data_IF_247154867763
#
_entry.id   IF_247154867763
#
_cell.length_a   1.000
_cell.length_b   1.000
_cell.length_c   1.000
_cell.angle_alpha   90.00
_cell.angle_beta   90.00
_cell.angle_gamma   90.00
#
_symmetry.space_group_name_H-M   'P 1'
#
loop_
_entity.id
_entity.type
_entity.pdbx_description
1 polymer ?
#
# COMPACT_ATOMS: atom_id res chain seq x y z
N UNK A 1 -65.13 8.54 -0.35
CA UNK A 1 -63.90 8.15 1.24
C UNK A 1 -64.11 6.83 0.43
N UNK A 2 -62.69 6.46 0.02
CA UNK A 2 -62.77 5.43 -0.56
C UNK A 2 -61.97 4.22 0.58
N UNK A 3 -62.57 3.13 0.51
CA UNK A 3 -62.34 2.19 1.71
C UNK A 3 -60.93 1.25 1.16
N UNK A 4 -60.16 1.64 -0.09
CA UNK A 4 -58.99 1.66 -0.40
C UNK A 4 -57.62 1.52 0.22
N UNK A 5 -57.81 2.35 1.48
CA UNK A 5 -56.70 2.92 2.16
C UNK A 5 -56.58 1.49 3.63
N UNK A 6 -58.18 1.30 3.47
CA UNK A 6 -57.92 0.97 5.01
C UNK A 6 -57.37 -0.95 4.92
N UNK A 7 -57.58 -1.27 3.92
CA UNK A 7 -57.08 -2.74 3.35
C UNK A 7 -55.79 -2.92 3.33
N UNK A 8 -55.48 -2.00 2.89
CA UNK A 8 -53.96 -1.80 2.56
C UNK A 8 -53.20 -1.59 3.99
N UNK A 9 -53.46 -0.59 4.81
CA UNK A 9 -52.96 -0.91 6.54
C UNK A 9 -53.07 -2.39 7.27
N UNK A 10 -54.18 -3.35 6.74
CA UNK A 10 -54.27 -4.49 7.57
C UNK A 10 -53.14 -5.24 7.03
N UNK A 11 -53.11 -5.31 5.60
CA UNK A 11 -52.01 -6.03 4.96
C UNK A 11 -50.73 -5.52 5.43
N UNK A 12 -50.23 -4.54 5.55
CA UNK A 12 -48.97 -3.75 5.65
C UNK A 12 -48.51 -4.42 7.70
N UNK A 13 -49.66 -4.39 8.73
CA UNK A 13 -49.34 -4.70 9.68
C UNK A 13 -49.39 -6.35 9.67
N UNK A 14 -50.30 -7.08 9.31
CA UNK A 14 -49.76 -8.59 8.93
C UNK A 14 -48.62 -9.08 8.72
N UNK A 15 -48.04 -8.22 7.78
CA UNK A 15 -46.55 -8.29 6.87
C UNK A 15 -45.52 -8.06 8.13
N UNK A 16 -45.58 -7.26 9.13
CA UNK A 16 -44.60 -7.15 9.87
C UNK A 16 -44.16 -8.30 10.91
N UNK A 17 -45.70 -8.39 11.30
CA UNK A 17 -45.89 -9.48 12.60
C UNK A 17 -45.42 -10.66 12.56
N UNK A 18 -44.37 -11.33 10.76
CA UNK A 18 -44.31 -11.94 10.12
C UNK A 18 -42.56 -12.46 10.06
N UNK A 19 -41.76 -10.74 10.17
CA UNK A 19 -40.78 -10.62 9.87
C UNK A 19 -39.83 -10.36 10.95
N UNK A 20 -40.25 -11.31 12.35
CA UNK A 20 -39.71 -10.92 13.75
C UNK A 20 -38.63 -12.69 14.13
N UNK A 21 -38.95 -13.37 12.84
CA UNK A 21 -37.82 -14.03 13.19
C UNK A 21 -37.38 -15.37 12.06
N UNK A 22 -36.16 -14.52 12.24
CA UNK A 22 -34.85 -14.93 11.02
C UNK A 22 -33.87 -13.93 11.57
N UNK A 23 -32.80 -14.38 12.98
CA UNK A 23 -31.46 -13.47 12.68
C UNK A 23 -30.32 -14.01 12.30
N UNK A 24 -30.59 -14.18 10.69
CA UNK A 24 -29.50 -14.83 9.93
C UNK A 24 -29.09 -13.48 8.97
N UNK A 25 -27.99 -13.57 8.56
CA UNK A 25 -27.59 -12.06 7.89
C UNK A 25 -28.04 -11.90 6.75
N UNK A 26 -28.78 -10.61 6.75
CA UNK A 26 -29.14 -10.13 5.69
C UNK A 26 -28.60 -10.18 3.79
N UNK A 27 -29.35 -10.90 2.91
CA UNK A 27 -28.57 -11.43 1.40
C UNK A 27 -28.61 -9.70 1.11
N UNK A 28 -27.59 -9.85 0.67
CA UNK A 28 -27.36 -8.37 0.35
C UNK A 28 -28.30 -7.78 -1.14
N UNK A 29 -29.07 -6.44 -0.64
CA UNK A 29 -30.00 -6.40 -1.63
C UNK A 29 -29.45 -6.19 -2.86
N UNK A 30 -30.04 -7.20 -4.20
CA UNK A 30 -30.37 -6.79 -5.86
C UNK A 30 -30.21 -5.69 -5.90
N UNK A 31 -29.45 -5.05 -6.69
CA UNK A 31 -29.41 -3.95 -7.53
C UNK A 31 -27.90 -2.61 -6.84
N UNK A 32 -26.65 -3.55 -7.13
CA UNK A 32 -25.65 -2.51 -7.62
C UNK A 32 -24.98 -3.65 -8.75
N UNK A 33 -25.27 -2.97 -10.07
CA UNK A 33 -24.27 -3.24 -10.99
C UNK A 33 -22.68 -3.71 -10.74
N UNK A 34 -22.41 -4.64 -11.39
CA UNK A 34 -20.56 -4.96 -11.20
C UNK A 34 -19.96 -3.47 -11.12
N UNK A 35 -19.89 -3.04 -9.77
CA UNK A 35 -18.27 -2.44 -10.24
C UNK A 35 -17.16 -3.41 -10.04
N UNK A 36 -17.00 -2.84 -11.38
CA UNK A 36 -15.03 -3.55 -11.75
C UNK A 36 -14.16 -3.93 -10.22
N UNK A 37 -14.23 -4.93 -10.37
CA UNK A 37 -13.27 -5.39 -9.20
C UNK A 37 -12.38 -5.40 -9.83
N UNK A 38 -10.95 -4.80 -9.63
CA UNK A 38 -10.21 -5.21 -10.07
C UNK A 38 -9.02 -6.47 -8.86
N UNK A 39 -8.99 -7.65 -9.77
CA UNK A 39 -8.24 -8.15 -8.60
C UNK A 39 -6.75 -7.30 -8.05
N UNK A 40 -6.11 -7.03 -6.66
CA UNK A 40 -5.43 -6.56 -6.73
C UNK A 40 -3.86 -7.43 -7.10
N UNK A 41 -2.93 -6.00 -7.37
CA UNK A 41 -1.26 -6.66 -7.50
C UNK A 41 -0.84 -7.04 -6.12
N UNK A 42 -0.17 -7.85 -5.85
CA UNK A 42 -0.01 -8.98 -4.26
C UNK A 42 1.52 -9.56 -4.68
N UNK A 43 2.48 -8.83 -4.15
CA UNK A 43 3.47 -9.01 -3.78
C UNK A 43 4.37 -8.70 -2.37
N UNK A 44 5.75 -9.07 -2.32
CA UNK A 44 6.55 -8.80 -1.25
C UNK A 44 7.17 -7.28 -1.43
N UNK A 45 7.37 -6.71 -0.01
CA UNK A 45 8.42 -5.34 -0.04
C UNK A 45 9.38 -5.75 -0.98
N UNK A 46 10.45 -4.80 -1.38
CA UNK A 46 11.30 -5.21 -2.43
C UNK A 46 11.01 -5.55 -3.86
N UNK A 47 10.05 -6.68 -3.95
CA UNK A 47 9.43 -7.28 -4.74
C UNK A 47 8.88 -6.58 -6.34
N UNK A 48 9.21 -7.39 -7.42
CA UNK A 48 8.95 -7.25 -8.77
C UNK A 48 7.40 -8.33 -8.69
N UNK A 49 6.70 -7.74 -9.86
CA UNK A 49 5.38 -8.94 -9.76
C UNK A 49 5.24 -8.36 -11.20
N UNK A 50 4.40 -9.25 -12.19
CA UNK A 50 4.06 -9.36 -13.79
C UNK A 50 3.04 -7.91 -13.44
N UNK A 51 2.31 -7.43 -14.12
CA UNK A 51 1.03 -7.41 -14.92
C UNK A 51 0.31 -7.50 -15.34
N UNK A 52 -1.09 -8.50 -15.21
CA UNK A 52 -1.87 -9.32 -15.80
C UNK A 52 -3.15 -8.96 -16.08
N UNK A 53 -3.10 -9.40 -17.16
CA UNK A 53 -4.74 -8.91 -17.72
C UNK A 53 -5.87 -9.14 -16.93
N UNK A 54 -6.23 -9.86 -15.92
CA UNK A 54 -6.55 -9.76 -15.15
C UNK A 54 -6.54 -8.60 -13.84
N UNK A 55 -5.48 -8.14 -13.59
CA UNK A 55 -5.59 -6.71 -12.76
C UNK A 55 -5.94 -5.51 -13.41
N UNK A 56 -6.42 -5.43 -14.24
CA UNK A 56 -6.95 -4.21 -15.44
C UNK A 56 -8.18 -5.21 -16.81
N UNK A 57 -9.52 -4.81 -15.67
CA UNK A 57 -10.69 -4.84 -16.02
C UNK A 57 -11.21 -4.52 -17.20
N UNK A 58 -9.82 -4.08 -18.36
CA UNK A 58 -10.37 -3.18 -19.08
C UNK A 58 -10.78 -3.99 -20.41
N UNK A 59 -10.24 -5.67 -20.03
CA UNK A 59 -10.62 -6.45 -20.71
C UNK A 59 -12.08 -7.15 -21.19
N UNK A 60 -13.04 -6.26 -20.54
CA UNK A 60 -13.97 -6.87 -20.24
C UNK A 60 -14.55 -6.80 -21.90
N UNK A 61 -15.27 -7.85 -22.11
CA UNK A 61 -15.05 -8.25 -23.31
C UNK A 61 -15.74 -7.88 -24.41
N UNK A 62 -16.34 -6.55 -24.28
CA UNK A 62 -17.20 -5.46 -24.56
C UNK A 62 -17.17 -4.37 -25.03
N UNK A 63 -15.88 -4.08 -24.45
CA UNK A 63 -14.98 -2.30 -25.17
C UNK A 63 -14.59 -2.48 -26.15
N UNK A 64 -13.34 -3.25 -26.37
CA UNK A 64 -12.65 -3.50 -27.29
C UNK A 64 -12.50 -4.86 -28.27
N UNK A 65 -13.88 -5.31 -28.42
CA UNK A 65 -13.92 -6.56 -28.95
C UNK A 65 -13.61 -6.50 -30.56
N UNK A 66 -13.53 -4.97 -31.33
CA UNK A 66 -12.52 -5.27 -32.35
C UNK A 66 -11.75 -4.05 -32.59
N UNK A 67 -10.85 -3.86 -31.78
CA UNK A 67 -9.90 -2.68 -31.67
C UNK A 67 -8.80 -3.86 -31.71
N UNK A 68 -7.72 -3.93 -31.87
CA UNK A 68 -6.31 -4.41 -32.37
C UNK A 68 -5.66 -4.49 -30.61
N UNK A 69 -4.94 -5.19 -30.52
CA UNK A 69 -4.20 -5.05 -28.98
C UNK A 69 -2.95 -3.82 -28.95
N UNK A 70 -2.18 -4.06 -30.14
CA UNK A 70 -1.48 -2.90 -30.30
C UNK A 70 -2.00 -1.23 -30.44
N UNK A 71 -2.98 -1.42 -30.60
CA UNK A 71 -4.19 0.33 -30.95
C UNK A 71 -4.39 0.66 -29.72
N UNK A 72 -4.17 -0.06 -28.39
CA UNK A 72 -5.16 0.10 -27.40
C UNK A 72 -3.12 0.41 -26.18
N UNK A 73 -3.44 1.77 -26.42
CA UNK A 73 -2.20 2.76 -25.45
C UNK A 73 -3.02 2.79 -24.13
N UNK A 74 -2.32 2.09 -22.95
CA UNK A 74 -2.02 2.82 -21.56
C UNK A 74 -1.01 4.05 -21.34
N UNK A 75 -1.36 4.45 -20.03
CA UNK A 75 -0.39 5.60 -19.93
C UNK A 75 -0.88 6.06 -18.74
N UNK A 76 0.71 6.08 -17.55
CA UNK A 76 0.50 6.15 -15.96
C UNK A 76 -0.63 7.60 -16.16
N UNK A 77 -1.04 7.68 -15.12
CA UNK A 77 -1.94 9.18 -14.38
C UNK A 77 -0.63 9.99 -14.61
N UNK A 78 0.06 9.17 -12.90
CA UNK A 78 0.90 9.74 -11.74
C UNK A 78 1.39 8.32 -11.47
N UNK A 79 2.83 8.78 -11.59
CA UNK A 79 3.54 8.36 -11.04
C UNK A 79 3.38 7.40 -9.64
N UNK A 80 3.25 5.98 -9.71
CA UNK A 80 3.19 5.22 -8.22
C UNK A 80 3.75 5.99 -6.70
N UNK A 81 2.78 5.57 -5.99
CA UNK A 81 3.68 6.25 -4.87
C UNK A 81 5.32 5.76 -3.97
N UNK A 82 4.82 4.15 -4.41
CA UNK A 82 5.79 3.05 -3.80
C UNK A 82 6.60 2.37 -4.74
N UNK A 83 7.02 2.88 -5.63
CA UNK A 83 6.77 1.86 -6.91
C UNK A 83 6.98 2.12 -8.33
N UNK A 84 7.37 1.51 -9.21
CA UNK A 84 7.16 1.93 -10.54
C UNK A 84 6.90 0.85 -11.74
N UNK A 85 6.43 1.01 -12.81
CA UNK A 85 6.19 0.31 -13.88
C UNK A 85 7.46 -0.09 -14.43
N UNK A 86 7.88 -1.69 -15.12
CA UNK A 86 9.19 -1.44 -15.78
C UNK A 86 8.33 -2.21 -16.97
N UNK A 87 9.65 -2.18 -18.15
CA UNK A 87 9.26 -2.82 -19.54
C UNK A 87 10.75 -3.45 -19.84
N UNK A 88 11.34 -4.86 -19.87
CA UNK A 88 12.51 -5.09 -19.73
C UNK A 88 13.32 -4.77 -18.77
N UNK A 89 12.88 -4.01 -17.13
CA UNK A 89 13.86 -3.80 -16.56
C UNK A 89 14.12 -2.35 -16.76
N UNK A 90 13.36 -1.93 -17.65
CA UNK A 90 13.49 -0.07 -17.74
C UNK A 90 12.44 0.04 -17.00
N UNK A 91 12.61 1.18 -16.45
CA UNK A 91 11.10 2.59 -16.10
C UNK A 91 10.35 2.85 -17.61
N UNK A 92 8.93 2.79 -17.17
CA UNK A 92 7.95 2.88 -18.50
C UNK A 92 6.99 3.87 -17.85
N UNK A 93 6.49 5.04 -18.67
CA UNK A 93 5.18 5.91 -18.35
C UNK A 93 3.72 5.10 -19.16
N UNK A 94 4.65 4.35 -19.77
CA UNK A 94 3.19 4.44 -21.03
C UNK A 94 3.38 2.76 -22.16
N UNK A 95 2.51 1.87 -22.02
CA UNK A 95 2.49 0.72 -22.96
C UNK A 95 1.08 -0.05 -23.18
N UNK A 96 1.44 -0.84 -24.79
CA UNK A 96 -0.01 -0.99 -25.54
C UNK A 96 -0.60 -2.19 -24.60
N UNK A 97 -1.44 -2.50 -24.98
CA UNK A 97 -1.92 -3.90 -24.33
C UNK A 97 -1.46 -5.27 -25.00
N UNK A 98 -1.03 -5.40 -25.91
CA UNK A 98 -0.19 -6.56 -26.37
C UNK A 98 1.30 -6.93 -25.35
N UNK A 99 1.28 -5.58 -24.95
CA UNK A 99 2.66 -5.78 -23.82
C UNK A 99 2.02 -6.93 -22.53
N UNK A 100 1.27 -6.08 -22.31
CA UNK A 100 0.79 -6.90 -21.04
C UNK A 100 -0.12 -8.43 -21.22
N UNK A 101 -0.27 -9.08 -22.50
CA UNK A 101 -0.86 -10.09 -23.29
C UNK A 101 0.38 -11.13 -23.16
N UNK A 102 1.71 -10.36 -23.70
CA UNK A 102 3.30 -10.81 -23.94
C UNK A 102 3.76 -10.98 -22.27
N UNK A 103 3.33 -10.42 -21.62
CA UNK A 103 3.82 -10.37 -19.39
C UNK A 103 4.85 -10.00 -19.80
N UNK A 104 5.20 -8.99 -20.42
CA UNK A 104 6.20 -7.41 -20.42
C UNK A 104 6.11 -6.65 -19.40
N UNK A 105 5.14 -6.20 -18.91
CA UNK A 105 5.07 -5.05 -17.75
C UNK A 105 4.57 -5.56 -16.61
N UNK A 106 5.53 -5.14 -15.76
CA UNK A 106 5.91 -5.31 -14.43
C UNK A 106 5.99 -4.16 -13.34
N UNK A 107 5.53 -4.57 -12.06
CA UNK A 107 5.58 -3.27 -11.18
C UNK A 107 6.76 -3.77 -10.34
N UNK A 108 7.58 -2.85 -10.30
CA UNK A 108 8.30 -2.55 -8.83
C UNK A 108 8.26 -1.93 -7.64
N UNK A 109 8.18 -2.38 -6.70
CA UNK A 109 8.28 -1.76 -4.96
C UNK A 109 9.34 -1.28 -5.24
N UNK A 110 9.42 -0.65 -4.45
CA UNK A 110 10.45 0.69 -3.95
C UNK A 110 11.62 0.28 -2.70
N UNK A 111 11.03 -0.66 -2.26
CA UNK A 111 11.35 -1.60 -0.36
C UNK A 111 11.32 -0.01 0.55
N UNK A 112 10.11 0.36 0.59
CA UNK A 112 9.46 1.50 1.19
C UNK A 112 8.58 0.67 2.30
N UNK A 113 8.63 0.51 3.79
CA UNK A 113 7.66 -0.02 4.42
C UNK A 113 6.11 0.64 4.48
N UNK A 114 5.82 0.15 3.23
CA UNK A 114 4.51 0.02 3.07
C UNK A 114 3.88 -1.32 2.19
N UNK A 115 2.56 -1.13 3.02
CA UNK A 115 1.46 -2.16 2.62
C UNK A 115 0.51 -2.20 1.30
N UNK A 116 0.49 -0.91 0.95
CA UNK A 116 -0.53 -0.35 -0.12
C UNK A 116 0.08 0.22 -1.57
N UNK A 117 -0.03 0.14 -2.57
CA UNK A 117 0.37 1.35 -3.63
C UNK A 117 -1.02 1.09 -4.49
N UNK A 118 -1.10 2.11 -5.13
CA UNK A 118 -1.86 2.30 -6.67
C UNK A 118 -1.07 2.64 -7.50
N UNK A 119 -1.93 2.08 -9.06
CA UNK A 119 -1.44 2.08 -10.41
C UNK A 119 -2.75 3.08 -11.06
N UNK A 120 -2.47 4.53 -11.09
CA UNK A 120 -3.60 4.94 -12.36
C UNK A 120 -3.04 4.96 -13.47
N UNK A 121 -4.63 4.07 -14.32
CA UNK A 121 -4.17 4.04 -16.10
C UNK A 121 -5.37 4.57 -16.51
N UNK A 122 -4.48 5.59 -17.67
CA UNK A 122 -5.58 6.33 -18.46
C UNK A 122 -5.81 5.50 -19.98
N UNK A 123 -6.67 5.23 -20.60
CA UNK A 123 -6.31 4.79 -21.85
C UNK A 123 -6.73 5.67 -23.07
N UNK A 124 -6.13 5.18 -24.48
CA UNK A 124 -6.29 6.00 -25.69
C UNK A 124 -5.98 5.32 -26.75
N UNK A 125 -6.95 4.99 -27.34
CA UNK A 125 -7.01 4.13 -28.73
C UNK A 125 -6.53 4.53 -29.40
N UNK A 126 -5.08 4.06 -30.73
CA UNK A 126 -4.26 4.59 -31.54
C UNK A 126 -4.60 4.14 -32.28
N UNK A 127 -5.85 4.53 -33.45
CA UNK A 127 -6.36 3.87 -34.74
C UNK A 127 -6.76 5.19 -35.51
N UNK A 128 -6.20 5.12 -36.99
CA UNK A 128 -6.88 6.01 -38.04
C UNK A 128 -8.38 5.88 -38.28
N UNK A 129 -8.70 4.67 -38.20
CA UNK A 129 -10.45 4.47 -38.54
C UNK A 129 -11.31 4.97 -36.99
N UNK A 130 -11.29 5.35 -36.14
CA UNK A 130 -12.70 5.44 -34.75
C UNK A 130 -12.66 6.92 -35.50
N UNK A 131 -14.11 7.39 -35.43
CA UNK A 131 -14.33 8.41 -35.69
C UNK A 131 -15.25 9.10 -34.95
N UNK A 132 -14.77 8.86 -33.56
CA UNK A 132 -15.84 8.83 -32.06
C UNK A 132 -14.24 9.60 -31.45
N UNK A 133 -15.08 10.42 -30.53
CA UNK A 133 -14.14 10.77 -28.84
C UNK A 133 -14.59 9.42 -28.22
N UNK A 134 -14.29 8.56 -27.73
CA UNK A 134 -14.25 7.58 -27.14
C UNK A 134 -13.42 8.23 -25.99
N UNK A 135 -14.26 8.15 -24.55
CA UNK A 135 -14.16 8.86 -23.96
C UNK A 135 -12.47 7.99 -22.82
N UNK A 136 -11.43 8.74 -22.74
CA UNK A 136 -10.42 8.05 -22.03
C UNK A 136 -11.08 7.82 -20.73
N UNK A 137 -10.76 6.06 -20.73
CA UNK A 137 -11.07 5.30 -19.42
C UNK A 137 -9.84 4.97 -18.64
N UNK A 138 -10.44 5.43 -17.43
CA UNK A 138 -9.33 5.57 -16.25
C UNK A 138 -9.66 3.39 -15.83
N UNK A 139 -8.32 3.18 -15.57
CA UNK A 139 -8.23 2.43 -14.47
C UNK A 139 -7.21 1.96 -13.40
N UNK A 140 -7.55 1.65 -11.94
CA UNK A 140 -6.94 1.97 -10.94
C UNK A 140 -6.50 0.09 -10.36
N UNK A 141 -5.63 0.02 -10.58
CA UNK A 141 -4.49 -1.17 -10.27
C UNK A 141 -4.15 -1.08 -8.65
N UNK A 142 -5.30 -1.42 -7.37
CA UNK A 142 -4.69 -1.69 -5.99
C UNK A 142 -3.13 -2.36 -5.91
N UNK A 143 -2.70 -1.96 -5.16
CA UNK A 143 -0.97 -2.87 -5.52
C UNK A 143 -1.00 -3.50 -3.62
N UNK A 144 -0.97 -4.72 -3.05
CA UNK A 144 -0.84 -4.75 -1.83
C UNK A 144 0.23 -5.47 -1.57
N UNK A 145 1.08 -4.90 -0.14
CA UNK A 145 2.69 -5.30 -0.11
C UNK A 145 2.46 -6.46 0.97
N UNK A 146 3.47 -7.40 1.06
CA UNK A 146 3.55 -8.06 2.64
C UNK A 146 4.90 -7.45 2.46
N UNK A 147 4.75 -6.80 4.01
CA UNK A 147 5.71 -6.63 4.42
C UNK A 147 6.91 -7.48 4.43
N UNK A 148 8.37 -7.49 4.70
CA UNK A 148 9.57 -8.47 4.65
C UNK A 148 10.15 -7.45 5.49
N UNK A 149 10.63 -8.46 6.81
CA UNK A 149 11.63 -7.93 7.97
C UNK A 149 13.06 -8.13 7.77
N UNK A 150 13.23 -6.58 7.56
CA UNK A 150 14.83 -6.02 7.45
C UNK A 150 15.42 -6.18 8.69
N UNK A 151 17.17 -5.93 8.34
CA UNK A 151 18.08 -5.99 9.63
C UNK A 151 17.74 -4.32 10.40
N UNK A 152 17.94 -4.05 11.42
CA UNK A 152 17.70 -2.97 12.41
C UNK A 152 18.88 -2.22 11.90
N UNK A 153 18.98 -0.53 11.36
CA UNK A 153 19.32 0.24 11.11
C UNK A 153 19.96 1.33 12.20
N UNK A 154 21.28 0.95 12.12
CA UNK A 154 22.02 2.04 12.92
C UNK A 154 23.01 3.07 12.36
N UNK A 155 22.02 4.46 12.21
CA UNK A 155 22.47 5.42 12.23
C UNK A 155 23.72 6.31 12.47
N UNK A 156 24.56 7.37 12.04
CA UNK A 156 24.94 8.49 12.67
C UNK A 156 24.06 9.54 12.77
N UNK A 157 23.77 9.83 14.32
CA UNK A 157 23.20 11.43 15.00
C UNK A 157 23.59 12.64 14.21
N UNK A 158 22.89 13.62 14.31
CA UNK A 158 22.58 14.93 13.48
C UNK A 158 24.49 15.87 13.89
N UNK A 159 24.74 15.00 15.59
CA UNK A 159 25.77 15.77 16.08
C UNK A 159 26.85 14.62 16.14
N UNK A 160 27.15 13.59 15.18
CA UNK A 160 27.37 12.25 16.31
C UNK A 160 29.19 12.71 15.69
N UNK A 161 29.76 13.07 15.30
CA UNK A 161 31.16 13.41 15.40
C UNK A 161 31.89 14.11 16.47
N UNK A 162 31.20 14.82 17.47
CA UNK A 162 31.56 15.46 18.76
C UNK A 162 30.71 15.75 19.18
N UNK A 163 30.40 14.94 20.82
CA UNK A 163 29.33 15.24 21.58
C UNK A 163 29.91 15.99 23.19
N UNK A 164 29.70 17.49 23.26
CA UNK A 164 30.36 17.90 24.13
C UNK A 164 29.78 17.71 25.74
N UNK A 165 30.46 16.95 26.47
CA UNK A 165 30.12 16.39 27.71
C UNK A 165 30.77 17.06 28.42
N UNK A 166 30.59 18.03 29.75
CA UNK A 166 31.13 18.75 30.51
C UNK A 166 31.93 17.96 31.87
N UNK A 167 32.87 17.72 32.46
CA UNK A 167 32.91 17.37 33.47
C UNK A 167 32.07 17.24 34.54
N UNK A 168 31.69 15.37 34.82
CA UNK A 168 30.69 15.53 35.79
C UNK A 168 29.49 15.65 35.88
N UNK A 169 29.03 15.60 34.07
CA UNK A 169 28.27 15.96 33.77
C UNK A 169 27.50 14.64 32.75
N UNK A 170 26.22 14.78 32.67
CA UNK A 170 25.75 14.12 31.66
C UNK A 170 24.76 14.22 30.51
N UNK A 171 25.02 13.82 29.22
CA UNK A 171 24.33 13.68 28.04
C UNK A 171 23.66 13.00 27.82
N UNK A 172 22.06 12.61 27.42
CA UNK A 172 21.43 11.76 27.14
C UNK A 172 21.37 11.52 25.78
N UNK A 173 21.62 9.88 25.75
CA UNK A 173 21.64 9.42 24.38
C UNK A 173 20.49 9.89 23.36
N UNK A 174 20.76 10.54 22.90
CA UNK A 174 19.20 10.96 21.90
C UNK A 174 19.74 11.07 20.03
N UNK A 175 19.14 11.39 18.99
CA UNK A 175 19.18 11.42 17.98
C UNK A 175 20.04 12.61 17.70
N UNK A 176 20.81 13.29 18.25
CA UNK A 176 22.19 14.14 17.94
C UNK A 176 23.51 13.27 17.60
N UNK A 177 23.37 11.76 18.63
CA UNK A 177 24.43 10.97 18.50
C UNK A 177 24.12 9.84 18.05
N UNK A 178 23.17 9.42 17.94
CA UNK A 178 22.47 8.06 16.56
C UNK A 178 21.14 8.08 16.73
N UNK A 179 20.85 7.49 15.24
CA UNK A 179 19.34 7.39 15.23
C UNK A 179 19.51 5.72 15.01
N UNK A 180 18.44 5.08 15.32
CA UNK A 180 18.19 3.58 15.80
C UNK A 180 16.84 3.23 14.99
N UNK A 181 16.66 2.55 13.98
CA UNK A 181 15.46 2.65 12.95
C UNK A 181 15.10 1.17 12.65
N UNK A 182 13.76 0.60 12.90
CA UNK A 182 13.77 -0.48 12.57
C UNK A 182 11.94 -0.69 12.88
N UNK A 183 11.35 -0.61 11.60
CA UNK A 183 9.66 -0.58 10.95
C UNK A 183 9.34 -2.21 11.57
N UNK A 184 9.54 -3.49 11.29
CA UNK A 184 8.68 -4.49 11.36
C UNK A 184 8.93 -5.08 12.87
N UNK A 185 10.23 -4.72 13.62
CA UNK A 185 10.26 -5.46 14.85
C UNK A 185 9.99 -5.00 16.27
N UNK A 186 9.43 -5.22 17.04
CA UNK A 186 9.08 -4.80 18.54
C UNK A 186 9.83 -4.26 18.80
N UNK A 187 10.55 -3.00 19.45
CA UNK A 187 11.68 -2.16 20.11
C UNK A 187 11.94 -2.78 20.72
N UNK A 188 11.31 -3.69 21.82
CA UNK A 188 11.50 -4.31 22.78
C UNK A 188 12.88 -5.77 22.26
N UNK A 189 12.89 -5.99 20.80
CA UNK A 189 13.55 -6.91 20.74
C UNK A 189 14.81 -6.54 19.80
N UNK A 190 14.84 -5.63 19.38
CA UNK A 190 16.05 -4.86 18.61
C UNK A 190 17.03 -4.33 19.40
N UNK A 191 18.45 -4.69 19.64
CA UNK A 191 19.12 -4.17 20.68
C UNK A 191 19.98 -3.60 19.80
N UNK A 192 20.62 -2.84 20.62
CA UNK A 192 22.16 -2.18 20.55
C UNK A 192 22.80 -2.92 21.56
N UNK A 193 24.23 -2.71 21.31
CA UNK A 193 25.40 -2.95 21.87
C UNK A 193 26.64 -1.64 22.28
N UNK A 194 27.06 -1.45 22.99
CA UNK A 194 28.46 -0.52 23.16
C UNK A 194 29.73 -1.50 22.85
N UNK A 195 30.49 -1.05 21.97
CA UNK A 195 31.54 -2.38 21.56
C UNK A 195 32.88 -1.77 22.28
N UNK A 196 32.76 -0.17 22.22
CA UNK A 196 34.06 0.05 22.71
C UNK A 196 33.83 1.50 23.37
N UNK A 197 34.17 1.91 24.36
CA UNK A 197 34.19 3.46 24.81
C UNK A 197 35.17 3.84 25.85
N UNK A 198 35.77 4.92 25.70
CA UNK A 198 36.83 5.51 26.65
C UNK A 198 36.43 6.68 26.94
N UNK A 199 37.06 6.71 28.15
CA UNK A 199 36.84 7.91 29.38
C UNK A 199 35.44 8.38 29.35
N UNK A 200 34.39 7.64 29.20
CA UNK A 200 33.17 7.70 29.08
C UNK A 200 32.21 6.41 29.14
N UNK A 201 30.56 6.58 29.80
CA UNK A 201 30.14 5.28 29.95
C UNK A 201 28.70 5.68 29.96
N UNK A 202 27.51 4.55 28.95
CA UNK A 202 26.66 5.02 29.43
C UNK A 202 25.72 4.51 31.05
N UNK A 203 24.98 5.12 30.81
CA UNK A 203 24.31 4.66 32.21
C UNK A 203 22.90 4.45 31.93
N UNK A 204 22.00 3.71 32.50
CA UNK A 204 20.64 3.88 32.64
C UNK A 204 19.95 5.14 33.86
N UNK A 205 18.66 5.06 34.38
CA UNK A 205 17.90 6.01 35.04
C UNK A 205 17.93 5.55 36.41
N UNK A 206 18.72 4.39 36.93
CA UNK A 206 19.49 4.42 37.94
C UNK A 206 20.65 4.17 38.34
N UNK A 207 21.51 5.10 37.15
CA UNK A 207 22.68 5.19 37.52
C UNK A 207 23.53 4.13 37.52
N UNK A 208 23.02 3.03 36.59
CA UNK A 208 23.89 1.83 36.61
C UNK A 208 24.52 1.85 35.01
N UNK A 209 25.63 1.34 35.12
CA UNK A 209 26.43 1.06 33.90
C UNK A 209 25.35 0.02 32.83
N UNK A 210 25.25 0.56 31.52
CA UNK A 210 24.70 -0.13 31.01
C UNK A 210 25.91 -0.25 29.58
N UNK A 211 25.96 -1.87 29.00
CA UNK A 211 26.19 -1.98 27.62
C UNK A 211 25.38 -2.37 26.58
N UNK A 212 24.48 -2.91 27.00
CA UNK A 212 23.22 -2.75 25.93
C UNK A 212 22.32 -2.33 26.51
N UNK A 213 21.37 -1.96 25.33
CA UNK A 213 20.15 -1.42 25.68
C UNK A 213 18.93 -1.30 24.36
N UNK A 214 18.03 -1.71 24.47
CA UNK A 214 16.59 -1.88 23.35
C UNK A 214 16.71 -0.68 22.32
N UNK A 215 15.81 -0.71 21.17
CA UNK A 215 15.35 0.28 20.82
C UNK A 215 14.44 1.22 21.91
N UNK A 216 13.37 0.30 22.66
CA UNK A 216 12.62 0.91 23.51
C UNK A 216 12.92 2.04 24.50
N UNK A 217 14.48 1.41 25.03
CA UNK A 217 15.24 2.21 26.16
C UNK A 217 15.21 3.44 25.43
N UNK A 218 15.88 3.93 23.84
CA UNK A 218 16.40 4.19 23.53
C UNK A 218 15.29 5.56 22.70
N UNK A 219 14.31 5.24 22.32
CA UNK A 219 13.52 6.21 22.26
C UNK A 219 12.15 6.59 23.74
N UNK A 220 12.76 5.86 24.93
CA UNK A 220 12.04 6.51 26.05
C UNK A 220 13.17 7.62 26.77
N UNK A 221 14.34 7.58 26.05
CA UNK A 221 15.89 8.34 26.93
C UNK A 221 16.14 7.22 28.67
N UNK A 222 15.64 6.20 28.95
CA UNK A 222 15.53 5.43 29.69
C UNK A 222 16.65 4.64 30.35
#
# INVERSE_FOLDING_TARGET
>A
FDETSHQNQQQWKRQKDRNEQSDGPRPPPHYVGLQHFTEPLVLDEGATAPIQSWNIYAFSRHHYKNISKENILFRLLEPPQHGQLLKYGQPINQFVSSDISANKIFYKHDDSETTIDNIGLETAIISREVVTPKRNMIYNIPVRINPVNDPPELKSGTDSEMLWITGDSKLTLDSRAINLWDADSDPETVYVSVIAADGVRLEDSERKEIQKFTQRDFLNND
#
